data_IF_673695707260
#
_entry.id   IF_673695707260
#
_cell.length_a   1.000
_cell.length_b   1.000
_cell.length_c   1.000
_cell.angle_alpha   90.00
_cell.angle_beta   90.00
_cell.angle_gamma   90.00
#
_symmetry.space_group_name_H-M   'P 1'
#
loop_
_entity.id
_entity.type
_entity.pdbx_description
1 polymer ?
#
# COMPACT_ATOMS: atom_id res chain seq x y z
N UNK A 1 -9.60 14.86 15.06
CA UNK A 1 -8.57 14.47 13.85
C UNK A 1 -8.08 12.81 13.98
N UNK A 2 -7.47 12.85 15.25
CA UNK A 2 -6.79 11.62 15.73
C UNK A 2 -7.72 10.51 15.49
N UNK A 3 -8.84 10.70 16.25
CA UNK A 3 -10.10 9.11 16.37
C UNK A 3 -10.31 9.08 14.79
N UNK A 4 -10.99 9.67 13.67
CA UNK A 4 -11.20 9.77 12.74
C UNK A 4 -9.60 8.91 11.62
N UNK A 5 -8.56 8.81 11.82
CA UNK A 5 -7.55 8.42 11.00
C UNK A 5 -7.38 6.98 12.25
N UNK A 6 -7.29 6.79 13.43
CA UNK A 6 -7.53 6.07 14.05
C UNK A 6 -8.59 4.73 14.17
N UNK A 7 -9.84 5.15 14.01
CA UNK A 7 -10.53 4.77 13.16
C UNK A 7 -10.62 3.72 11.91
N UNK A 8 -10.40 4.50 11.14
CA UNK A 8 -9.68 4.00 9.69
C UNK A 8 -8.75 3.17 9.74
N UNK A 9 -7.84 3.44 10.22
CA UNK A 9 -6.68 2.40 9.90
C UNK A 9 -7.25 1.01 10.83
N UNK A 10 -7.90 1.16 11.72
CA UNK A 10 -8.13 -0.15 12.45
C UNK A 10 -9.42 -0.97 11.37
N UNK A 11 -10.17 0.11 10.86
CA UNK A 11 -11.06 -0.63 9.87
C UNK A 11 -10.31 -1.30 8.75
N UNK A 12 -9.27 -0.72 8.36
CA UNK A 12 -8.20 -0.93 6.91
C UNK A 12 -7.71 -2.16 7.50
N UNK A 13 -7.27 -2.29 8.62
CA UNK A 13 -6.31 -3.32 9.28
C UNK A 13 -7.30 -4.71 9.74
N UNK A 14 -8.40 -4.34 9.91
CA UNK A 14 -9.50 -5.97 9.94
C UNK A 14 -9.80 -6.15 8.59
N UNK A 15 -9.94 -5.52 7.57
CA UNK A 15 -10.26 -5.47 6.29
C UNK A 15 -9.31 -6.09 5.70
N UNK A 16 -7.91 -5.99 5.95
CA UNK A 16 -6.89 -6.45 5.16
C UNK A 16 -7.27 -8.11 5.56
N UNK A 17 -7.11 -8.25 6.87
CA UNK A 17 -6.94 -9.65 7.91
C UNK A 17 -8.20 -10.64 7.21
N UNK A 18 -9.27 -10.06 7.00
CA UNK A 18 -10.49 -10.53 6.50
C UNK A 18 -10.63 -11.06 5.12
N UNK A 19 -9.88 -10.34 4.37
CA UNK A 19 -9.53 -10.36 2.81
C UNK A 19 -8.48 -11.29 2.78
N UNK A 20 -7.22 -11.19 3.68
CA UNK A 20 -6.41 -12.27 3.43
C UNK A 20 -7.06 -13.66 3.77
N UNK A 21 -7.75 -13.86 4.79
CA UNK A 21 -8.63 -14.58 5.70
C UNK A 21 -9.48 -15.63 4.13
N UNK A 22 -10.19 -14.61 3.56
CA UNK A 22 -11.39 -15.02 2.56
C UNK A 22 -10.51 -15.69 1.50
N UNK A 23 -9.56 -14.94 1.08
CA UNK A 23 -8.21 -15.26 -0.51
C UNK A 23 -7.57 -16.37 0.25
N UNK A 24 -7.43 -16.79 1.36
CA UNK A 24 -6.51 -18.34 1.38
C UNK A 24 -7.55 -19.50 2.26
N UNK A 25 -8.90 -18.78 2.74
CA UNK A 25 -9.67 -20.40 3.03
C UNK A 25 -11.16 -20.28 1.56
N UNK A 26 -11.63 -19.89 1.47
CA UNK A 26 -12.91 -19.31 0.51
C UNK A 26 -12.57 -19.76 -0.91
N UNK A 27 -13.50 -19.82 -1.68
CA UNK A 27 -13.65 -20.57 -2.97
C UNK A 27 -13.74 -21.85 -3.44
N UNK A 28 -13.24 -22.51 -4.84
CA UNK A 28 -13.23 -24.05 -5.05
C UNK A 28 -12.47 -24.39 -5.46
N UNK A 29 -12.01 -25.45 -5.16
CA UNK A 29 -10.61 -25.88 -5.39
C UNK A 29 -11.10 -27.04 -6.66
N UNK A 30 -10.31 -26.26 -7.94
CA UNK A 30 -9.79 -26.92 -9.41
C UNK A 30 -8.37 -27.21 -9.13
N UNK A 31 -7.57 -27.37 -8.21
CA UNK A 31 -6.66 -27.93 -9.12
C UNK A 31 -6.06 -29.34 -9.37
N UNK A 32 -7.08 -29.97 -9.49
CA UNK A 32 -7.55 -31.34 -9.98
C UNK A 32 -8.37 -31.68 -11.32
N UNK A 33 -8.91 -30.22 -11.53
CA UNK A 33 -9.29 -29.64 -13.40
C UNK A 33 -7.89 -29.78 -13.94
N UNK A 34 -7.79 -30.89 -15.10
CA UNK A 34 -6.94 -30.09 -15.62
C UNK A 34 -6.78 -29.20 -16.79
N UNK A 35 -7.93 -28.65 -17.24
CA UNK A 35 -7.99 -27.60 -17.98
C UNK A 35 -8.50 -26.10 -17.32
N UNK A 36 -8.83 -26.31 -16.15
CA UNK A 36 -8.33 -24.82 -15.23
C UNK A 36 -7.33 -24.89 -15.08
N UNK A 37 -6.70 -25.68 -14.42
CA UNK A 37 -5.15 -25.92 -14.29
C UNK A 37 -4.18 -25.21 -15.60
N UNK A 38 -4.75 -25.89 -16.89
CA UNK A 38 -4.06 -25.48 -18.14
C UNK A 38 -4.36 -24.00 -18.25
N UNK A 39 -5.35 -23.33 -18.33
CA UNK A 39 -5.81 -22.11 -18.08
C UNK A 39 -5.01 -20.95 -17.51
N UNK A 40 -5.18 -21.47 -16.50
CA UNK A 40 -4.03 -20.68 -15.12
C UNK A 40 -2.64 -20.60 -15.87
N UNK A 41 -1.71 -21.80 -15.87
CA UNK A 41 -0.48 -22.30 -16.36
C UNK A 41 -0.38 -20.97 -17.60
N UNK A 42 -1.52 -21.14 -18.83
CA UNK A 42 -1.68 -20.03 -19.49
C UNK A 42 -1.25 -18.90 -19.40
N UNK A 43 -2.11 -18.01 -18.17
CA UNK A 43 -2.40 -17.08 -17.97
C UNK A 43 -1.47 -16.28 -17.43
N UNK A 44 -0.59 -17.19 -16.34
CA UNK A 44 0.53 -17.15 -15.66
C UNK A 44 2.09 -17.14 -16.53
N UNK A 45 1.97 -17.63 -17.49
CA UNK A 45 3.16 -17.61 -18.07
C UNK A 45 3.06 -16.76 -19.02
N UNK A 46 2.01 -16.12 -19.28
CA UNK A 46 1.38 -14.96 -20.42
C UNK A 46 1.74 -13.75 -19.90
N UNK A 47 1.49 -13.40 -18.61
CA UNK A 47 1.25 -12.35 -17.79
C UNK A 47 2.58 -12.01 -16.93
N UNK A 48 2.68 -13.33 -15.72
CA UNK A 48 3.32 -12.88 -14.74
C UNK A 48 4.66 -13.26 -14.85
N UNK A 49 5.14 -14.72 -15.92
CA UNK A 49 6.42 -15.16 -15.67
C UNK A 49 7.12 -13.81 -16.22
N UNK A 50 7.00 -13.48 -17.32
CA UNK A 50 8.30 -12.11 -17.90
C UNK A 50 8.69 -11.19 -16.84
N UNK A 51 7.83 -10.82 -15.83
CA UNK A 51 8.04 -9.68 -14.79
C UNK A 51 8.82 -10.90 -13.67
N UNK A 52 9.02 -12.24 -13.24
CA UNK A 52 9.79 -12.93 -12.46
C UNK A 52 10.74 -13.19 -13.13
N UNK A 53 11.06 -13.35 -14.28
CA UNK A 53 12.65 -13.45 -14.89
C UNK A 53 13.46 -11.70 -15.18
N UNK A 54 12.83 -10.70 -15.68
CA UNK A 54 13.40 -9.86 -15.19
C UNK A 54 14.00 -9.47 -13.75
N UNK A 55 13.26 -10.24 -12.75
CA UNK A 55 13.78 -10.27 -11.29
C UNK A 55 14.87 -10.92 -10.48
N UNK A 56 14.80 -12.26 -11.20
CA UNK A 56 15.88 -13.04 -11.06
C UNK A 56 17.76 -12.97 -11.64
N UNK A 57 17.78 -11.88 -11.60
CA UNK A 57 19.35 -10.95 -11.72
C UNK A 57 19.92 -11.97 -12.76
N UNK A 58 19.37 -12.06 -13.88
CA UNK A 58 20.39 -11.81 -15.38
C UNK A 58 19.85 -10.94 -16.10
N UNK A 59 20.83 -9.69 -15.84
CA UNK A 59 21.43 -8.60 -16.44
C UNK A 59 20.63 -8.78 -17.89
N UNK A 60 19.59 -8.71 -18.59
CA UNK A 60 19.37 -8.01 -19.83
C UNK A 60 18.65 -9.50 -20.36
N UNK A 61 17.32 -9.87 -19.86
CA UNK A 61 16.65 -10.97 -21.28
C UNK A 61 15.81 -10.33 -21.96
N UNK A 62 15.66 -10.98 -23.42
CA UNK A 62 14.97 -10.20 -24.34
C UNK A 62 14.12 -11.59 -24.42
N UNK A 63 12.64 -11.10 -24.07
CA UNK A 63 11.55 -12.30 -24.11
C UNK A 63 11.01 -12.05 -25.55
N UNK A 64 11.78 -13.23 -26.37
CA UNK A 64 10.93 -13.60 -27.71
C UNK A 64 9.99 -14.32 -28.10
N UNK A 65 9.19 -14.80 -27.05
CA UNK A 65 8.13 -15.00 -27.13
C UNK A 65 7.57 -16.25 -26.34
N UNK A 66 6.03 -16.55 -25.76
CA UNK A 66 5.67 -17.58 -24.85
C UNK A 66 4.90 -18.57 -26.46
N UNK A 67 5.47 -19.58 -26.63
CA UNK A 67 4.96 -20.63 -27.38
C UNK A 67 4.08 -21.67 -26.85
N UNK A 68 2.80 -21.89 -27.02
CA UNK A 68 2.22 -23.01 -26.74
C UNK A 68 2.47 -23.66 -27.67
N UNK A 69 2.56 -24.98 -27.68
CA UNK A 69 2.00 -26.27 -28.25
C UNK A 69 1.29 -26.82 -27.25
N UNK A 70 0.18 -28.13 -27.87
CA UNK A 70 -0.71 -29.06 -27.36
C UNK A 70 0.50 -30.58 -27.82
N UNK A 71 0.17 -31.05 -26.97
CA UNK A 71 0.84 -32.53 -26.53
C UNK A 71 -0.64 -33.58 -26.26
N UNK A 72 -0.37 -34.78 -25.98
CA UNK A 72 -1.53 -35.67 -26.04
C UNK A 72 -2.17 -35.39 -24.29
N UNK A 73 -0.48 -35.25 -22.89
CA UNK A 73 -0.79 -35.11 -21.98
C UNK A 73 -1.26 -33.75 -21.72
N UNK A 74 -1.33 -32.53 -22.56
CA UNK A 74 -1.75 -31.72 -22.11
C UNK A 74 -0.95 -30.30 -22.93
N UNK A 75 -1.37 -28.97 -22.26
CA UNK A 75 -0.75 -27.81 -23.00
C UNK A 75 0.88 -27.73 -22.36
N UNK A 76 1.75 -27.93 -23.25
CA UNK A 76 3.11 -27.24 -23.47
C UNK A 76 3.53 -25.91 -23.67
N UNK A 77 3.69 -25.03 -22.20
CA UNK A 77 3.89 -23.83 -22.41
C UNK A 77 5.62 -23.46 -22.33
N UNK A 78 5.87 -23.28 -23.75
CA UNK A 78 7.73 -22.58 -23.54
C UNK A 78 7.65 -21.33 -23.41
N UNK A 79 8.42 -20.89 -22.20
CA UNK A 79 8.91 -19.74 -22.44
C UNK A 79 10.04 -19.41 -22.68
N UNK A 80 10.51 -18.67 -24.50
CA UNK A 80 12.07 -18.59 -24.70
C UNK A 80 12.45 -17.36 -24.50
N UNK A 81 13.63 -17.33 -24.09
CA UNK A 81 14.42 -16.42 -23.10
C UNK A 81 16.07 -16.19 -24.09
N UNK A 82 16.16 -14.82 -24.59
CA UNK A 82 17.29 -14.36 -24.49
C UNK A 82 18.42 -13.95 -23.89
N UNK A 83 18.88 -14.31 -23.09
CA UNK A 83 20.26 -13.93 -22.12
C UNK A 83 21.21 -13.60 -22.66
N UNK A 84 21.47 -12.05 -22.33
CA UNK A 84 22.62 -11.57 -22.64
C UNK A 84 24.27 -12.32 -21.62
N UNK A 85 24.53 -13.72 -22.00
CA UNK A 85 25.77 -14.33 -21.12
C UNK A 85 26.62 -13.15 -21.07
N UNK A 86 27.58 -13.10 -19.93
CA UNK A 86 28.57 -12.11 -19.38
C UNK A 86 29.18 -10.87 -20.81
N UNK A 87 29.43 -9.51 -20.28
CA UNK A 87 29.20 -8.49 -20.68
C UNK A 87 30.60 -8.95 -21.85
N UNK A 88 31.96 -9.65 -21.68
CA UNK A 88 32.91 -9.81 -22.04
C UNK A 88 32.69 -10.75 -23.76
N UNK A 89 31.65 -11.77 -23.71
CA UNK A 89 31.77 -12.57 -24.79
C UNK A 89 29.98 -12.10 -25.91
N UNK A 90 29.77 -11.33 -25.63
CA UNK A 90 27.93 -11.12 -26.36
C UNK A 90 27.40 -12.49 -26.85
N UNK A 91 27.55 -13.26 -26.08
CA UNK A 91 26.60 -14.39 -26.72
C UNK A 91 25.42 -14.14 -25.94
N UNK A 92 24.24 -15.03 -26.87
CA UNK A 92 22.96 -14.89 -26.56
C UNK A 92 22.64 -15.99 -26.31
N UNK A 93 22.18 -16.61 -24.70
CA UNK A 93 21.54 -18.01 -25.09
C UNK A 93 20.45 -18.10 -24.63
N UNK A 94 19.51 -19.21 -25.32
CA UNK A 94 18.13 -19.29 -25.64
C UNK A 94 18.13 -20.59 -24.37
N UNK A 95 17.19 -20.12 -23.68
CA UNK A 95 16.83 -21.26 -22.65
C UNK A 95 15.32 -21.43 -22.94
N UNK A 96 14.77 -22.64 -22.92
CA UNK A 96 12.85 -22.94 -22.79
C UNK A 96 12.83 -23.91 -21.39
N UNK A 97 12.09 -22.92 -20.91
CA UNK A 97 11.31 -23.58 -19.60
C UNK A 97 10.06 -24.37 -19.85
N UNK A 98 9.54 -25.25 -19.85
CA UNK A 98 8.50 -26.37 -19.71
C UNK A 98 7.52 -26.36 -18.65
N UNK A 99 6.21 -25.93 -18.78
CA UNK A 99 5.54 -25.66 -17.69
C UNK A 99 4.69 -27.06 -17.83
N UNK A 100 4.55 -27.94 -18.45
CA UNK A 100 3.93 -29.00 -18.59
C UNK A 100 3.06 -29.36 -17.15
N UNK A 101 2.06 -30.31 -17.31
CA UNK A 101 1.27 -30.35 -16.30
C UNK A 101 2.01 -31.82 -15.17
N UNK A 102 2.71 -32.22 -15.68
CA UNK A 102 3.77 -33.56 -15.35
C UNK A 102 4.78 -32.60 -14.06
N UNK A 103 5.17 -31.46 -14.90
CA UNK A 103 5.82 -31.13 -13.65
C UNK A 103 5.13 -30.26 -12.39
N UNK A 104 4.15 -29.58 -12.95
CA UNK A 104 2.76 -29.31 -12.43
C UNK A 104 2.91 -29.95 -10.90
N UNK A 105 2.36 -31.21 -10.97
CA UNK A 105 2.36 -32.54 -10.23
C UNK A 105 3.12 -32.66 -9.73
N UNK A 106 4.31 -33.13 -10.04
CA UNK A 106 5.36 -33.63 -9.47
C UNK A 106 6.14 -32.25 -8.62
N UNK A 107 5.65 -31.07 -8.56
CA UNK A 107 5.67 -30.07 -7.57
C UNK A 107 4.71 -30.19 -6.69
N UNK A 108 3.63 -30.38 -7.21
CA UNK A 108 2.15 -30.32 -6.11
C UNK A 108 2.64 -31.62 -4.84
N UNK A 109 3.33 -32.75 -5.42
CA UNK A 109 3.39 -34.15 -4.72
C UNK A 109 4.35 -33.88 -3.83
N UNK A 110 5.53 -33.22 -4.05
CA UNK A 110 6.88 -33.07 -3.43
C UNK A 110 6.19 -31.95 -2.38
N UNK A 111 5.68 -30.68 -2.46
CA UNK A 111 4.99 -29.81 -1.47
C UNK A 111 4.02 -30.75 -0.85
N UNK A 112 3.21 -31.34 -1.40
CA UNK A 112 2.24 -32.49 -0.29
C UNK A 112 3.48 -33.17 0.60
N UNK A 113 4.46 -33.56 0.04
CA UNK A 113 5.31 -34.81 1.13
C UNK A 113 6.44 -34.16 2.19
N UNK A 114 6.58 -32.95 1.58
CA UNK A 114 7.94 -32.32 2.40
C UNK A 114 6.56 -30.72 2.27
N UNK A 115 5.88 -30.94 3.87
CA UNK A 115 4.74 -29.53 4.09
C UNK A 115 6.28 -28.56 4.67
N UNK A 116 6.28 -27.31 4.45
CA UNK A 116 7.14 -26.72 4.98
C UNK A 116 8.64 -26.32 3.98
N UNK A 117 8.48 -26.89 2.97
CA UNK A 117 9.76 -27.28 2.25
C UNK A 117 9.90 -25.79 1.80
N UNK A 118 10.83 -25.16 1.45
CA UNK A 118 11.35 -23.88 0.93
C UNK A 118 11.18 -24.75 -0.61
N UNK A 119 11.20 -22.91 -1.69
CA UNK A 119 11.08 -23.00 -2.84
C UNK A 119 12.48 -23.74 -3.66
N UNK A 120 13.49 -23.31 -3.08
CA UNK A 120 14.45 -24.46 -3.26
C UNK A 120 14.80 -25.77 -3.01
N UNK A 121 14.56 -26.07 -2.08
CA UNK A 121 14.48 -27.53 -1.62
C UNK A 121 13.39 -28.31 -2.09
N UNK A 122 12.19 -27.73 -2.60
CA UNK A 122 11.56 -27.94 -3.76
C UNK A 122 12.14 -28.11 -5.18
N UNK A 123 13.07 -27.21 -5.48
CA UNK A 123 13.71 -27.14 -6.77
C UNK A 123 14.76 -28.58 -7.16
N UNK A 124 15.44 -28.32 -6.14
CA UNK A 124 16.30 -30.01 -5.64
C UNK A 124 15.81 -30.98 -5.71
N UNK A 125 14.48 -31.09 -5.19
CA UNK A 125 13.68 -32.38 -4.90
C UNK A 125 13.06 -32.93 -6.29
N UNK A 126 12.60 -31.94 -6.92
CA UNK A 126 11.83 -31.90 -8.42
C UNK A 126 13.25 -31.77 -9.45
N UNK A 127 14.18 -31.75 -9.04
CA UNK A 127 15.38 -31.23 -10.53
C UNK A 127 15.02 -30.43 -11.37
N UNK A 128 13.59 -29.33 -11.13
CA UNK A 128 12.96 -28.45 -11.66
C UNK A 128 13.70 -27.51 -11.46
N UNK A 129 13.74 -26.44 -12.17
CA UNK A 129 14.78 -24.48 -12.01
C UNK A 129 13.75 -24.13 -11.21
N UNK A 130 14.44 -23.25 -10.14
CA UNK A 130 13.52 -22.31 -9.25
C UNK A 130 12.35 -21.67 -9.61
N UNK A 131 12.76 -21.35 -10.78
CA UNK A 131 11.64 -20.27 -11.71
C UNK A 131 10.31 -20.83 -11.59
N UNK A 132 10.40 -22.51 -11.93
CA UNK A 132 9.25 -23.22 -12.51
C UNK A 132 8.51 -23.85 -11.15
N UNK A 133 9.11 -24.43 -10.13
CA UNK A 133 8.37 -24.63 -8.86
C UNK A 133 7.71 -23.53 -8.41
N UNK A 134 8.29 -22.07 -8.16
CA UNK A 134 7.46 -21.05 -8.20
C UNK A 134 6.52 -20.77 -8.55
N UNK A 135 6.43 -20.93 -10.09
CA UNK A 135 5.55 -20.02 -10.64
C UNK A 135 4.42 -22.12 -10.22
N UNK A 136 4.59 -22.79 -10.08
CA UNK A 136 3.94 -24.24 -10.00
C UNK A 136 3.12 -24.37 -8.70
N UNK A 137 3.67 -23.45 -7.71
CA UNK A 137 3.03 -23.34 -6.38
C UNK A 137 1.94 -22.21 -6.40
N UNK A 138 2.36 -21.35 -7.38
CA UNK A 138 1.17 -19.50 -7.55
C UNK A 138 0.49 -20.25 -7.97
N UNK A 139 0.40 -21.01 -9.11
CA UNK A 139 -0.72 -21.79 -9.83
C UNK A 139 -1.33 -22.82 -8.81
N UNK A 140 -0.98 -23.14 -8.00
CA UNK A 140 -1.42 -24.50 -7.13
C UNK A 140 -2.43 -23.68 -6.40
N UNK A 141 -1.80 -22.67 -5.30
CA UNK A 141 -2.71 -21.56 -4.32
C UNK A 141 -3.64 -20.81 -5.16
N UNK A 142 -3.42 -20.30 -6.48
CA UNK A 142 -4.75 -19.89 -7.53
C UNK A 142 -5.76 -20.70 -7.15
N UNK A 143 -5.54 -22.35 -8.16
CA UNK A 143 -6.43 -23.11 -7.93
C UNK A 143 -6.86 -24.12 -7.09
N UNK A 144 -6.77 -23.32 -5.91
CA UNK A 144 -7.17 -23.95 -4.79
C UNK A 144 -8.55 -23.51 -3.98
N UNK A 145 -8.36 -22.25 -4.19
CA UNK A 145 -9.35 -20.67 -3.84
C UNK A 145 -9.94 -19.45 -4.98
N UNK A 146 -10.56 -20.35 -6.55
CA UNK A 146 -10.74 -19.96 -7.29
C UNK A 146 -12.45 -19.53 -6.85
N UNK A 147 -12.37 -18.53 -7.21
CA UNK A 147 -13.81 -17.76 -6.77
C UNK A 147 -13.94 -16.91 -5.61
N UNK A 148 -12.80 -16.94 -4.89
CA UNK A 148 -12.68 -16.79 -3.43
C UNK A 148 -12.80 -15.40 -3.18
N UNK A 149 -12.36 -14.63 -4.36
CA UNK A 149 -12.46 -13.08 -4.85
C UNK A 149 -13.58 -12.25 -4.98
N UNK A 150 -14.68 -13.15 -5.39
CA UNK A 150 -15.83 -12.60 -5.38
C UNK A 150 -16.29 -12.25 -3.89
N UNK A 151 -15.89 -13.62 -2.67
CA UNK A 151 -16.62 -13.21 -1.75
C UNK A 151 -15.96 -11.94 -0.50
N UNK A 152 -14.08 -11.62 -1.17
CA UNK A 152 -13.91 -10.27 -0.89
C UNK A 152 -14.59 -9.20 -1.03
N UNK A 153 -15.90 -9.19 -2.06
CA UNK A 153 -16.27 -7.99 -2.64
C UNK A 153 -17.56 -8.09 -1.83
N UNK A 154 -18.35 -9.40 -0.98
CA UNK A 154 -19.61 -10.01 -0.55
C UNK A 154 -19.75 -9.42 0.73
N UNK A 155 -18.70 -9.96 1.59
CA UNK A 155 -18.63 -9.70 2.75
C UNK A 155 -17.83 -8.33 3.57
N UNK A 156 -16.83 -8.05 3.22
CA UNK A 156 -17.35 -5.74 3.10
C UNK A 156 -18.28 -5.66 2.97
N UNK A 157 -18.96 -5.79 1.71
CA UNK A 157 -19.37 -4.85 1.30
C UNK A 157 -20.99 -5.09 2.37
N UNK A 158 -21.20 -6.04 2.44
CA UNK A 158 -22.02 -6.95 3.45
C UNK A 158 -22.56 -5.54 5.18
N UNK A 159 -20.68 -5.91 5.28
CA UNK A 159 -20.87 -5.24 6.84
C UNK A 159 -21.01 -4.09 6.44
N UNK A 160 -20.58 -3.55 5.70
CA UNK A 160 -20.39 -1.56 5.23
C UNK A 160 -22.23 -1.23 5.41
N UNK A 161 -22.99 -2.53 4.86
CA UNK A 161 -24.45 -2.43 4.37
C UNK A 161 -25.12 -2.53 6.11
N UNK A 162 -25.17 -3.41 6.78
CA UNK A 162 -25.24 -2.99 8.40
C UNK A 162 -24.43 -2.00 9.16
N UNK A 163 -23.19 -1.52 8.91
CA UNK A 163 -22.93 -0.61 9.10
C UNK A 163 -23.76 0.80 8.97
N UNK A 164 -23.93 0.55 7.38
CA UNK A 164 -25.05 1.74 7.57
C UNK A 164 -26.23 1.89 7.73
N UNK A 165 -27.34 0.74 7.91
CA UNK A 165 -28.30 0.66 8.57
C UNK A 165 -28.25 1.06 9.88
N UNK A 166 -27.39 0.12 10.89
CA UNK A 166 -27.17 1.29 12.05
C UNK A 166 -27.02 2.04 12.15
N UNK A 167 -26.25 2.79 11.21
CA UNK A 167 -25.76 4.59 11.77
C UNK A 167 -27.41 4.89 11.05
N UNK A 168 -28.01 4.55 10.34
CA UNK A 168 -29.44 5.06 10.23
C UNK A 168 -30.89 4.91 10.97
N UNK A 169 -30.27 3.78 11.92
CA UNK A 169 -31.10 3.51 12.92
C UNK A 169 -31.00 4.18 14.52
N UNK A 170 -29.62 4.62 14.44
CA UNK A 170 -28.35 4.82 15.83
C UNK A 170 -28.16 6.45 15.64
N UNK A 171 -27.85 6.75 14.79
CA UNK A 171 -27.24 7.95 14.65
C UNK A 171 -28.52 8.73 14.50
N UNK A 172 -28.98 9.59 15.85
CA UNK A 172 -29.60 10.66 15.65
C UNK A 172 -28.83 12.46 15.41
N UNK A 173 -29.73 12.80 14.95
CA UNK A 173 -29.10 14.35 14.43
C UNK A 173 -28.83 15.24 15.05
N UNK A 174 -29.03 15.38 16.00
CA UNK A 174 -28.69 16.64 17.24
C UNK A 174 -29.37 16.41 18.71
N UNK A 175 -28.35 16.53 19.44
CA UNK A 175 -28.45 16.80 20.88
C UNK A 175 -29.60 17.56 21.08
N UNK A 176 -30.49 18.26 20.59
CA UNK A 176 -31.83 18.56 20.72
C UNK A 176 -33.13 17.51 20.87
N UNK A 177 -32.64 16.41 19.60
CA UNK A 177 -33.29 15.55 19.60
C UNK A 177 -33.61 14.54 21.22
N UNK A 178 -32.86 14.44 21.45
CA UNK A 178 -32.65 13.92 22.92
C UNK A 178 -33.11 14.54 23.81
N UNK A 179 -33.17 15.79 23.99
CA UNK A 179 -33.85 16.72 24.90
C UNK A 179 -32.50 16.80 26.03
N UNK A 180 -31.21 17.15 25.73
CA UNK A 180 -30.28 17.62 26.33
C UNK A 180 -30.04 19.11 25.61
N UNK A 181 -29.79 19.89 26.86
CA UNK A 181 -29.40 21.44 26.28
C UNK A 181 -28.13 21.36 25.87
N UNK A 182 -27.72 22.14 24.52
CA UNK A 182 -26.71 22.37 23.71
C UNK A 182 -25.35 22.92 24.90
N UNK A 183 -24.40 21.99 24.65
CA UNK A 183 -23.39 22.11 25.79
C UNK A 183 -22.83 23.99 25.38
N UNK A 184 -22.74 24.79 26.37
CA UNK A 184 -22.28 25.56 26.18
C UNK A 184 -21.02 26.30 25.34
N UNK A 185 -20.23 24.88 25.60
CA UNK A 185 -18.67 25.04 24.39
C UNK A 185 -18.74 25.13 23.59
N UNK A 186 -19.85 24.98 22.90
CA UNK A 186 -20.45 25.33 21.19
C UNK A 186 -20.55 26.95 21.17
N UNK A 187 -21.04 27.87 21.87
CA UNK A 187 -20.91 28.58 22.00
C UNK A 187 -20.09 29.97 22.01
N UNK A 188 -18.64 29.44 22.78
CA UNK A 188 -17.44 29.57 22.64
C UNK A 188 -16.85 29.81 21.26
N UNK A 189 -17.12 31.12 20.65
CA UNK A 189 -16.07 31.28 19.78
C UNK A 189 -16.82 31.31 17.77
N UNK A 190 -18.15 30.58 17.82
CA UNK A 190 -18.26 30.89 16.24
C UNK A 190 -19.59 31.68 16.17
N UNK A 191 -20.60 31.88 17.23
CA UNK A 191 -21.44 32.37 17.25
C UNK A 191 -21.95 34.31 17.37
N UNK A 192 -20.67 34.47 17.97
CA UNK A 192 -20.54 36.31 18.25
C UNK A 192 -20.73 37.22 17.38
N UNK A 193 -20.46 36.67 15.78
CA UNK A 193 -21.28 37.50 14.25
C UNK A 193 -22.02 36.99 13.45
N UNK A 194 -22.80 37.08 13.73
CA UNK A 194 -23.98 36.54 12.98
C UNK A 194 -24.46 37.80 12.02
N UNK A 195 -23.61 39.34 12.26
CA UNK A 195 -23.73 40.13 11.63
C UNK A 195 -21.95 40.40 10.62
N UNK A 196 -21.28 39.45 10.47
CA UNK A 196 -20.16 39.24 9.73
C UNK A 196 -20.59 38.87 8.08
N UNK A 197 -20.76 40.06 7.69
CA UNK A 197 -20.91 39.79 5.64
C UNK A 197 -20.60 38.80 5.31
N UNK A 198 -20.99 37.99 4.78
CA UNK A 198 -20.84 36.86 3.78
C UNK A 198 -19.14 36.74 3.35
N UNK A 199 -19.33 38.34 2.71
CA UNK A 199 -18.43 38.70 1.54
C UNK A 199 -16.84 39.00 2.37
N UNK A 200 -16.92 39.61 4.21
CA UNK A 200 -15.96 39.22 4.93
C UNK A 200 -15.88 38.21 5.68
N UNK A 201 -16.76 37.53 5.64
CA UNK A 201 -16.59 35.89 5.91
C UNK A 201 -15.34 35.10 4.54
N UNK A 202 -15.73 35.21 3.93
CA UNK A 202 -15.05 35.10 2.33
C UNK A 202 -13.55 35.34 1.98
N UNK A 203 -13.83 36.71 2.05
CA UNK A 203 -12.18 37.60 2.06
C UNK A 203 -11.50 36.99 3.27
N UNK A 204 -12.03 36.95 4.47
CA UNK A 204 -11.02 36.25 5.47
C UNK A 204 -10.63 34.77 4.74
N UNK A 205 -11.41 34.14 4.65
CA UNK A 205 -10.77 32.63 3.89
C UNK A 205 -10.40 32.75 3.28
N UNK A 206 -10.04 33.79 2.07
CA UNK A 206 -9.52 33.73 1.10
C UNK A 206 -8.05 33.99 1.61
N UNK A 207 -7.97 35.30 2.47
CA UNK A 207 -6.50 35.96 2.75
C UNK A 207 -5.58 34.46 3.83
N UNK A 208 -6.76 33.94 4.24
CA UNK A 208 -6.73 32.95 5.45
C UNK A 208 -6.05 31.60 4.93
N UNK A 209 -6.80 31.38 3.61
CA UNK A 209 -6.88 29.88 3.10
C UNK A 209 -5.93 29.64 1.68
N UNK A 210 -6.95 30.59 0.90
CA UNK A 210 -6.02 30.24 -0.29
C UNK A 210 -4.74 31.62 -0.91
N UNK A 211 -4.61 32.72 -0.09
CA UNK A 211 -3.76 33.14 -0.09
C UNK A 211 -2.28 33.06 0.88
N UNK A 212 -2.41 31.91 1.60
CA UNK A 212 -1.38 31.89 2.42
C UNK A 212 -0.42 30.16 1.83
N UNK A 213 0.28 30.93 2.06
CA UNK A 213 1.70 30.05 1.16
C UNK A 213 1.97 28.84 2.04
N UNK A 214 1.69 28.81 3.32
CA UNK A 214 2.64 27.88 3.94
C UNK A 214 1.19 26.46 4.14
N UNK A 215 -0.27 27.09 3.66
CA UNK A 215 -0.98 25.86 3.62
C UNK A 215 -1.01 24.89 2.42
N UNK A 216 -0.52 26.20 0.86
CA UNK A 216 -0.26 25.21 -0.07
C UNK A 216 0.75 24.50 0.00
N UNK A 217 2.02 24.87 1.11
CA UNK A 217 2.99 24.12 0.97
C UNK A 217 2.71 22.83 2.11
N UNK A 218 1.82 22.60 2.73
CA UNK A 218 0.96 22.03 3.81
C UNK A 218 0.80 20.97 2.62
N UNK A 219 -0.27 21.37 1.86
CA UNK A 219 -1.39 20.58 0.38
C UNK A 219 -0.52 19.72 -0.23
N UNK A 220 0.33 20.41 -0.55
CA UNK A 220 1.71 19.89 -1.55
C UNK A 220 2.41 18.47 -0.34
N UNK A 221 3.05 19.13 0.93
CA UNK A 221 3.44 17.94 1.14
C UNK A 221 2.53 16.66 1.84
N UNK A 222 1.18 17.17 1.89
CA UNK A 222 0.36 16.48 2.53
C UNK A 222 -0.16 15.09 0.92
N UNK A 223 -0.09 15.95 -0.08
CA UNK A 223 0.14 14.97 -1.38
C UNK A 223 0.86 14.10 -1.12
N UNK A 224 2.45 14.07 -1.23
CA UNK A 224 3.60 13.10 -1.39
C UNK A 224 3.54 12.33 -0.45
N UNK A 225 3.00 12.54 1.41
CA UNK A 225 2.51 11.99 2.39
C UNK A 225 1.70 10.77 1.37
N UNK A 226 0.70 11.14 1.04
CA UNK A 226 -0.26 10.46 0.74
C UNK A 226 -0.29 9.73 -0.33
N UNK A 227 0.88 10.28 -0.99
CA UNK A 227 1.29 8.75 -2.58
C UNK A 227 2.18 8.04 -1.72
N UNK A 228 2.80 7.80 -0.69
CA UNK A 228 3.56 7.12 -0.28
C UNK A 228 2.67 5.79 0.77
N UNK A 229 1.91 6.93 1.18
CA UNK A 229 1.01 5.83 2.37
C UNK A 229 0.13 4.41 1.41
N UNK A 230 -0.39 5.22 0.33
CA UNK A 230 -1.58 4.28 -0.62
C UNK A 230 -0.55 3.67 -1.77
N UNK A 231 0.63 3.93 -1.47
CA UNK A 231 1.39 3.31 -2.79
C UNK A 231 1.75 1.69 -1.78
N UNK A 232 1.84 1.71 -0.67
CA UNK A 232 2.27 0.94 0.21
C UNK A 232 1.15 0.18 0.81
N UNK A 233 -0.58 0.74 0.93
CA UNK A 233 -1.28 0.10 1.64
C UNK A 233 -1.90 -0.48 0.35
N UNK A 234 -1.86 0.59 -0.69
CA UNK A 234 -3.25 -0.54 -1.66
C UNK A 234 -2.34 -1.78 -2.74
N UNK A 235 -0.95 -0.98 -3.04
CA UNK A 235 0.12 -2.29 -3.76
C UNK A 235 1.06 -3.11 -2.57
N UNK A 236 0.66 -3.01 -1.79
CA UNK A 236 1.18 -3.86 -0.70
C UNK A 236 1.08 -5.01 -0.60
N UNK A 237 -0.14 -5.71 -0.41
CA UNK A 237 -0.96 -7.40 -0.43
C UNK A 237 -0.57 -7.32 -2.38
N UNK A 238 -0.56 -6.83 -3.06
CA UNK A 238 0.17 -7.54 -4.34
C UNK A 238 1.70 -7.33 -4.44
N UNK A 239 2.29 -6.79 -3.71
CA UNK A 239 3.67 -6.37 -4.24
C UNK A 239 4.00 -7.85 -3.04
N UNK A 240 3.53 -7.90 -2.02
CA UNK A 240 4.11 -9.22 -1.12
C UNK A 240 3.74 -10.28 -2.03
N UNK A 241 2.35 -10.50 -2.32
CA UNK A 241 2.14 -11.93 -3.18
C UNK A 241 3.11 -11.99 -4.40
N UNK A 242 3.19 -11.07 -5.01
CA UNK A 242 3.95 -11.53 -6.35
C UNK A 242 5.42 -11.17 -6.53
N UNK A 243 5.81 -10.36 -5.08
CA UNK A 243 7.49 -10.22 -5.35
C UNK A 243 8.57 -11.29 -4.29
N UNK A 244 7.58 -11.38 -3.15
CA UNK A 244 7.61 -12.07 -1.75
C UNK A 244 7.47 -13.49 -1.95
N UNK A 245 6.55 -13.88 -2.73
CA UNK A 245 5.80 -15.07 -2.52
C UNK A 245 4.96 -15.44 -1.58
N UNK A 246 4.44 -14.60 -0.69
CA UNK A 246 4.04 -14.46 0.99
C UNK A 246 2.46 -15.04 0.30
N UNK A 247 1.74 -16.26 1.10
CA UNK A 247 0.51 -16.57 1.31
C UNK A 247 -0.03 -15.41 1.29
N UNK A 248 -1.50 -15.28 0.44
CA UNK A 248 -2.68 -14.22 1.05
C UNK A 248 -2.73 -13.70 2.14
N UNK A 249 -2.99 -14.54 3.09
CA UNK A 249 -3.20 -14.31 4.82
C UNK A 249 -2.06 -13.94 5.33
N UNK A 250 -0.92 -14.12 4.84
CA UNK A 250 0.19 -13.60 5.55
C UNK A 250 0.69 -12.21 5.13
N UNK A 251 0.15 -11.57 3.80
CA UNK A 251 0.35 -10.72 3.11
C UNK A 251 -0.75 -9.74 3.73
N UNK A 252 -1.81 -9.70 3.99
CA UNK A 252 -3.15 -9.31 4.48
C UNK A 252 -2.48 -8.95 6.12
N UNK A 253 -2.03 -9.55 6.69
CA UNK A 253 -1.55 -9.58 7.54
C UNK A 253 -0.61 -8.57 8.23
N UNK A 254 0.14 -8.50 6.95
CA UNK A 254 1.96 -7.59 6.78
C UNK A 254 1.23 -6.28 6.89
N UNK A 255 -0.05 -6.23 5.70
CA UNK A 255 -0.86 -4.44 5.51
C UNK A 255 -1.51 -4.12 7.01
N UNK A 256 -1.98 -5.54 7.83
CA UNK A 256 -2.46 -5.26 8.81
C UNK A 256 -1.73 -4.65 10.01
N UNK A 257 -0.91 -5.28 10.34
CA UNK A 257 0.66 -4.75 10.99
C UNK A 257 0.64 -3.57 10.83
N UNK A 258 1.28 -3.08 9.42
CA UNK A 258 1.68 -1.90 9.18
C UNK A 258 0.74 -0.47 9.39
N UNK A 259 -0.57 -0.81 9.60
CA UNK A 259 -1.74 -0.60 10.23
C UNK A 259 -1.76 0.10 11.32
N UNK A 260 -1.80 -0.87 12.11
CA UNK A 260 -1.24 -0.81 13.67
C UNK A 260 0.07 -0.11 14.34
N UNK A 261 1.04 -0.51 13.78
CA UNK A 261 2.51 0.27 13.59
C UNK A 261 2.29 1.93 13.40
N UNK A 262 1.54 1.78 11.88
CA UNK A 262 0.57 3.53 11.88
C UNK A 262 -0.02 4.14 12.66
N UNK A 263 -0.99 3.37 13.54
CA UNK A 263 -1.31 4.09 14.65
C UNK A 263 -0.32 4.36 15.92
N UNK A 264 0.59 3.63 16.30
CA UNK A 264 1.20 3.80 17.30
C UNK A 264 2.16 4.78 16.99
N UNK A 265 2.46 5.29 15.41
CA UNK A 265 3.59 6.13 14.84
C UNK A 265 2.48 7.35 15.09
N UNK A 266 1.48 7.60 14.74
CA UNK A 266 0.32 8.85 15.14
C UNK A 266 0.37 9.52 16.77
N UNK A 267 0.49 8.40 17.18
CA UNK A 267 0.37 8.90 18.65
C UNK A 267 2.06 9.43 19.32
N UNK A 268 2.98 8.68 18.93
CA UNK A 268 4.37 8.54 19.20
C UNK A 268 4.59 10.30 18.23
N UNK A 269 4.39 10.44 17.18
CA UNK A 269 4.62 11.75 16.41
C UNK A 269 3.83 12.99 16.84
N UNK A 270 2.35 12.86 17.69
CA UNK A 270 1.98 13.66 18.52
C UNK A 270 2.23 14.05 19.67
N UNK A 271 2.76 13.24 20.50
CA UNK A 271 3.89 13.06 21.91
C UNK A 271 5.22 14.22 21.64
N UNK A 272 6.06 13.61 20.56
CA UNK A 272 6.95 13.83 20.31
C UNK A 272 7.05 15.77 19.53
N UNK A 273 5.70 15.69 18.78
CA UNK A 273 5.68 17.34 18.49
C UNK A 273 5.27 18.31 20.03
N UNK A 274 4.36 17.72 20.64
CA UNK A 274 4.56 18.55 21.94
C UNK A 274 5.62 18.73 23.38
N UNK A 275 6.12 17.20 23.39
CA UNK A 275 7.65 17.50 24.04
C UNK A 275 8.99 18.05 24.03
N UNK A 276 9.07 17.22 22.15
CA UNK A 276 10.70 18.22 22.04
C UNK A 276 10.94 18.71 20.78
N UNK A 277 9.48 19.20 20.42
CA UNK A 277 9.59 20.04 19.18
C UNK A 277 8.35 21.37 19.70
N UNK A 278 8.03 21.48 21.25
CA UNK A 278 6.94 22.72 21.12
C UNK A 278 6.22 23.33 20.77
N UNK A 279 5.56 21.98 19.88
CA UNK A 279 4.54 21.81 18.93
C UNK A 279 4.43 22.64 17.73
N UNK A 280 5.54 22.59 16.92
CA UNK A 280 5.85 22.84 15.82
C UNK A 280 5.70 21.49 14.63
N UNK A 281 4.32 21.16 14.19
CA UNK A 281 4.49 19.78 13.49
C UNK A 281 5.21 19.44 12.38
N UNK A 282 5.71 20.55 11.47
CA UNK A 282 6.66 20.52 10.78
C UNK A 282 7.61 19.96 10.57
N UNK A 283 8.28 20.28 12.07
CA UNK A 283 9.46 19.65 12.16
C UNK A 283 9.23 18.08 12.59
N UNK A 284 8.54 17.68 13.45
CA UNK A 284 8.17 15.92 13.80
C UNK A 284 8.13 15.75 12.50
N UNK A 285 7.23 15.90 11.27
CA UNK A 285 7.16 15.61 9.88
C UNK A 285 8.21 15.46 9.09
N UNK A 286 9.41 16.24 9.15
CA UNK A 286 10.61 15.98 8.45
C UNK A 286 10.86 14.60 9.21
N UNK A 287 11.30 14.68 10.10
CA UNK A 287 12.26 13.54 10.53
C UNK A 287 11.54 12.37 10.71
N UNK A 288 10.06 11.90 10.36
CA UNK A 288 8.84 10.88 10.19
C UNK A 288 9.65 10.44 8.55
N UNK A 289 9.66 11.94 7.99
CA UNK A 289 9.88 11.47 6.39
C UNK A 289 10.98 11.25 6.24
N UNK A 290 11.89 11.89 6.59
CA UNK A 290 13.21 10.74 6.77
C UNK A 290 13.31 9.18 7.42
N UNK A 291 12.65 9.10 8.15
CA UNK A 291 12.36 7.89 8.70
C UNK A 291 11.79 6.83 7.98
N UNK A 292 10.82 7.13 6.79
CA UNK A 292 9.78 6.42 5.81
C UNK A 292 11.03 6.01 4.51
N UNK A 293 11.74 7.26 4.10
CA UNK A 293 12.47 7.32 3.00
C UNK A 293 14.02 5.73 3.50
N UNK A 294 14.08 6.19 4.65
CA UNK A 294 15.56 5.01 5.38
C UNK A 294 14.55 3.38 5.40
N UNK A 295 13.63 3.65 6.07
CA UNK A 295 12.61 2.31 5.61
C UNK A 295 12.16 1.13 4.44
N UNK A 296 11.88 2.63 4.00
CA UNK A 296 11.59 2.13 2.31
C UNK A 296 12.96 1.76 1.59
N UNK A 297 14.07 2.43 2.01
CA UNK A 297 15.76 2.15 1.46
C UNK A 297 15.90 0.60 1.83
N UNK A 298 15.61 0.33 3.17
CA UNK A 298 16.06 -0.39 3.67
C UNK A 298 14.92 -1.76 3.07
N UNK A 299 13.59 -1.42 2.95
CA UNK A 299 12.79 -2.48 2.49
C UNK A 299 13.51 -3.01 0.89
N UNK A 300 13.90 -1.78 0.62
CA UNK A 300 14.51 -2.25 -0.88
C UNK A 300 15.58 -2.69 -0.90
N UNK A 301 16.55 -2.64 0.12
CA UNK A 301 17.81 -3.42 0.33
C UNK A 301 17.51 -5.00 0.35
N UNK A 302 17.04 -5.33 1.46
CA UNK A 302 16.41 -6.56 2.16
C UNK A 302 15.93 -7.40 0.83
N UNK A 303 14.57 -6.88 0.33
CA UNK A 303 14.18 -7.03 -1.32
C UNK A 303 15.12 -7.96 -2.56
N UNK A 304 16.17 -7.20 -2.42
CA UNK A 304 17.70 -7.44 -2.87
C UNK A 304 18.51 -8.19 -2.34
N UNK A 305 17.91 -8.50 -1.48
CA UNK A 305 19.65 -9.68 -0.76
C UNK A 305 18.64 -11.10 -0.36
N UNK A 306 19.22 -11.91 -1.16
CA UNK A 306 19.38 -13.33 -1.21
C UNK A 306 19.41 -13.35 -0.06
N UNK A 307 18.64 -13.46 1.06
CA UNK A 307 19.21 -14.07 2.79
C UNK A 307 17.96 -15.16 2.87
N UNK A 308 17.86 -16.34 3.69
CA UNK A 308 17.30 -17.34 3.89
C UNK A 308 16.10 -17.02 4.99
N UNK A 309 16.20 -16.04 5.75
CA UNK A 309 14.89 -15.74 6.55
C UNK A 309 14.28 -14.24 6.37
N UNK A 310 13.56 -14.42 5.49
CA UNK A 310 12.80 -13.14 4.78
C UNK A 310 11.47 -12.48 4.87
N UNK A 311 10.48 -13.25 5.46
CA UNK A 311 9.42 -12.51 5.98
C UNK A 311 9.23 -11.53 7.02
N UNK A 312 9.61 -11.65 8.08
CA UNK A 312 9.52 -11.47 9.30
C UNK A 312 10.15 -9.59 9.28
N UNK A 313 11.37 -10.02 9.17
CA UNK A 313 12.57 -8.88 8.65
C UNK A 313 11.38 -7.89 7.72
N UNK A 314 11.22 -8.15 6.78
CA UNK A 314 10.63 -7.60 5.47
C UNK A 314 9.21 -6.76 6.48
N UNK A 315 8.66 -7.88 6.92
CA UNK A 315 7.19 -7.22 7.12
C UNK A 315 7.59 -5.87 8.64
N UNK A 316 8.73 -6.32 9.32
CA UNK A 316 9.27 -5.18 10.30
C UNK A 316 9.77 -4.19 9.72
N UNK A 317 10.21 -4.17 8.84
CA UNK A 317 10.77 -2.86 8.08
C UNK A 317 9.75 -2.00 7.47
N UNK A 318 8.43 -3.04 6.39
CA UNK A 318 7.63 -2.20 6.19
C UNK A 318 6.57 -1.50 7.09
N UNK A 319 6.65 -2.19 8.36
CA UNK A 319 5.77 -1.83 9.81
C UNK A 319 6.52 -0.93 9.75
N UNK A 320 7.51 -0.85 9.89
CA UNK A 320 8.25 0.60 10.73
C UNK A 320 7.83 1.43 9.96
N UNK A 321 8.03 1.29 8.29
CA UNK A 321 7.70 2.42 7.45
C UNK A 321 6.03 3.07 7.79
N UNK A 322 5.33 2.25 8.19
CA UNK A 322 3.87 2.67 8.35
C UNK A 322 4.21 3.58 9.79
N UNK A 323 4.87 2.92 10.67
CA UNK A 323 4.90 4.11 12.18
C UNK A 323 5.64 5.46 11.70
N UNK A 324 6.30 5.04 10.63
CA UNK A 324 6.82 7.20 10.10
C UNK A 324 5.97 8.10 9.23
N UNK A 325 5.38 7.32 8.37
CA UNK A 325 4.28 7.49 7.54
C UNK A 325 2.60 8.13 8.06
N UNK A 326 2.55 7.39 9.08
CA UNK A 326 1.58 8.02 10.08
C UNK A 326 1.52 9.13 10.82
N UNK A 327 2.50 9.15 11.41
CA UNK A 327 3.29 10.78 12.16
C UNK A 327 2.67 11.90 10.76
N UNK A 328 3.07 12.16 10.23
CA UNK A 328 2.91 13.00 9.12
C UNK A 328 1.52 13.57 8.68
N UNK A 329 0.82 12.65 8.28
CA UNK A 329 -0.63 12.23 7.80
C UNK A 329 -1.61 12.88 9.31
N UNK A 330 -1.44 12.97 10.73
CA UNK A 330 -2.20 12.65 11.82
C UNK A 330 -1.72 14.65 11.53
N UNK A 331 -0.49 15.16 11.63
CA UNK A 331 0.01 16.27 12.08
C UNK A 331 0.10 17.17 10.70
N UNK A 332 0.02 16.74 9.82
CA UNK A 332 -0.77 18.18 8.89
C UNK A 332 -1.67 18.74 8.92
N UNK A 333 -2.67 17.54 9.15
CA UNK A 333 -3.80 18.57 10.09
C UNK A 333 -4.02 19.39 10.63
N UNK A 334 -3.53 19.09 11.71
CA UNK A 334 -3.51 19.69 13.33
C UNK A 334 -2.46 21.22 12.34
N UNK A 335 -1.60 21.26 11.82
CA UNK A 335 -0.81 22.19 11.12
C UNK A 335 -1.75 22.95 10.50
N UNK A 336 -2.60 22.48 9.67
CA UNK A 336 -3.51 23.57 8.59
C UNK A 336 -4.48 23.89 9.32
N UNK A 337 -4.85 23.09 10.55
CA UNK A 337 -6.15 23.81 11.66
C UNK A 337 -5.41 25.17 12.07
N UNK A 338 -3.80 25.08 12.59
CA UNK A 338 -3.50 26.18 13.37
C UNK A 338 -2.85 26.91 12.84
N UNK A 339 -2.84 26.56 11.90
CA UNK A 339 -2.33 27.97 10.49
C UNK A 339 -3.94 28.64 9.95
N UNK A 340 -4.79 28.37 9.84
CA UNK A 340 -6.10 28.26 9.26
C UNK A 340 -7.15 29.25 10.29
N UNK A 341 -6.63 29.54 11.82
CA UNK A 341 -7.74 29.57 12.45
C UNK A 341 -8.71 28.78 13.07
N UNK A 342 -9.12 29.09 14.20
CA UNK A 342 -10.87 28.50 14.05
C UNK A 342 -11.63 28.78 13.30
N UNK A 343 -11.73 29.83 12.60
CA UNK A 343 -12.97 30.45 11.94
C UNK A 343 -12.74 29.57 10.76
N UNK A 344 -11.40 28.76 9.84
CA UNK A 344 -11.06 28.86 8.80
C UNK A 344 -10.53 27.44 8.85
N UNK A 345 -9.97 26.99 9.58
CA UNK A 345 -9.42 24.88 9.71
C UNK A 345 -10.38 24.30 8.78
N UNK A 346 -11.88 24.15 8.96
CA UNK A 346 -12.16 23.18 7.67
C UNK A 346 -12.46 23.43 6.88
N UNK A 347 -12.56 25.02 6.06
CA UNK A 347 -11.67 24.88 4.70
C UNK A 347 -10.28 24.59 4.40
N UNK A 348 -9.09 25.01 5.49
CA UNK A 348 -8.43 24.68 4.72
C UNK A 348 -7.90 22.97 5.11
N UNK A 349 -8.35 22.15 5.87
CA UNK A 349 -8.52 20.99 6.12
C UNK A 349 -9.06 19.99 4.71
N UNK A 350 -10.30 21.20 4.20
CA UNK A 350 -10.82 20.64 2.94
C UNK A 350 -9.71 20.84 1.75
N UNK A 351 -9.00 22.03 1.81
CA UNK A 351 -8.25 21.69 0.42
C UNK A 351 -6.84 21.35 0.64
N UNK A 352 -6.43 20.99 1.94
CA UNK A 352 -5.57 20.15 2.16
C UNK A 352 -5.98 18.10 1.74
N UNK A 353 -6.89 18.33 2.06
CA UNK A 353 -7.70 16.81 2.12
C UNK A 353 -7.64 16.63 0.60
N UNK A 354 -8.12 17.57 -0.52
CA UNK A 354 -8.13 17.62 -1.92
C UNK A 354 -6.91 16.98 -2.63
N UNK A 355 -5.99 17.68 -2.30
CA UNK A 355 -4.39 17.39 -2.37
C UNK A 355 -3.92 16.19 -1.85
N UNK A 356 -4.72 15.37 -1.17
CA UNK A 356 -4.44 14.04 -0.24
C UNK A 356 -4.85 13.22 -1.62
N UNK A 357 -6.63 13.33 -1.66
CA UNK A 357 -7.15 12.36 -2.57
C UNK A 357 -6.57 12.42 -3.83
N UNK A 358 -6.19 13.70 -4.48
CA UNK A 358 -5.63 13.13 -6.06
C UNK A 358 -4.55 12.68 -5.96
N UNK A 359 -3.35 12.64 -5.07
CA UNK A 359 -2.54 11.72 -4.64
C UNK A 359 -2.66 10.29 -4.85
N UNK A 360 -3.76 9.79 -4.36
CA UNK A 360 -4.63 8.30 -4.66
C UNK A 360 -4.84 8.26 -5.85
N UNK A 361 -5.08 9.01 -6.79
CA UNK A 361 -5.45 8.69 -7.71
C UNK A 361 -4.42 8.71 -8.82
N UNK A 362 -3.43 9.71 -8.32
CA UNK A 362 -1.87 9.39 -9.23
C UNK A 362 -1.33 8.29 -8.96
N UNK A 363 -0.87 8.32 -7.35
CA UNK A 363 -0.58 6.50 -7.02
C UNK A 363 -0.96 5.20 -7.44
N UNK A 364 -2.09 5.47 -7.75
CA UNK A 364 -3.25 4.05 -7.84
C UNK A 364 -2.47 3.93 -9.64
N UNK A 365 -2.69 5.15 -10.58
CA UNK A 365 -2.83 4.90 -11.77
C UNK A 365 -0.77 4.68 -12.09
N UNK A 366 -0.43 5.77 -11.26
CA UNK A 366 1.17 6.16 -11.26
C UNK A 366 1.51 4.19 -11.06
N UNK A 367 1.76 3.96 -9.98
CA UNK A 367 2.23 2.79 -9.56
C UNK A 367 1.85 1.38 -10.37
N UNK A 368 0.68 1.51 -10.37
CA UNK A 368 0.18 0.75 -11.59
C UNK A 368 1.07 0.61 -13.06
N UNK A 369 1.05 1.30 -13.83
CA UNK A 369 2.13 1.66 -14.71
C UNK A 369 3.37 1.72 -14.45
N UNK A 370 3.94 2.18 -13.38
CA UNK A 370 5.84 1.25 -13.35
C UNK A 370 5.61 0.34 -12.86
N UNK A 371 4.68 -0.40 -12.27
CA UNK A 371 4.91 -2.01 -12.21
C UNK A 371 4.82 -2.85 -13.65
N UNK A 372 4.19 -2.38 -14.53
CA UNK A 372 3.67 -3.21 -15.40
C UNK A 372 4.97 -3.08 -16.48
N UNK A 373 5.55 -1.52 -16.55
CA UNK A 373 6.19 -1.41 -17.35
C UNK A 373 8.05 -1.79 -17.14
N UNK A 374 7.97 -1.57 -15.38
CA UNK A 374 9.36 -1.42 -15.54
C UNK A 374 9.48 -2.32 -13.81
N UNK A 375 8.66 -2.80 -14.04
CA UNK A 375 8.50 -3.43 -12.47
C UNK A 375 8.75 -2.93 -10.63
N UNK A 376 8.91 -3.62 -9.99
CA UNK A 376 8.71 -3.49 -9.08
C UNK A 376 10.06 -2.58 -7.93
N UNK A 377 11.16 -2.36 -8.48
CA UNK A 377 11.96 -1.74 -8.00
C UNK A 377 11.96 -0.30 -8.66
N UNK A 378 11.53 -0.15 -10.07
CA UNK A 378 11.29 1.35 -9.86
C UNK A 378 10.26 2.31 -9.32
N UNK A 379 9.11 1.27 -8.60
CA UNK A 379 7.65 1.45 -7.99
C UNK A 379 8.39 2.06 -6.37
N UNK A 380 9.64 1.34 -5.86
CA UNK A 380 10.18 1.49 -4.93
C UNK A 380 11.17 2.64 -4.82
N UNK A 381 11.82 3.07 -5.92
CA UNK A 381 13.04 3.91 -6.07
C UNK A 381 11.75 5.61 -6.22
N UNK A 382 10.58 5.29 -6.69
CA UNK A 382 9.94 6.42 -7.15
C UNK A 382 8.87 6.96 -5.85
N UNK A 383 8.64 5.53 -4.89
CA UNK A 383 8.38 5.71 -3.57
C UNK A 383 9.02 6.85 -2.57
N UNK A 384 10.56 6.14 -2.96
CA UNK A 384 11.54 6.54 -1.88
C UNK A 384 11.61 8.46 -2.35
N UNK A 385 11.76 8.40 -3.69
CA UNK A 385 11.89 9.85 -4.14
C UNK A 385 10.95 10.51 -4.08
N UNK A 386 9.34 10.38 -3.64
CA UNK A 386 8.33 10.64 -3.35
C UNK A 386 8.33 11.44 -1.78
N UNK A 387 8.92 10.35 -0.77
CA UNK A 387 9.35 10.70 0.54
C UNK A 387 10.71 11.72 0.63
N UNK A 388 11.77 11.48 -0.45
CA UNK A 388 12.57 13.06 -0.23
C UNK A 388 12.26 14.08 -0.32
N UNK A 389 10.84 13.98 -1.76
CA UNK A 389 10.79 15.56 -2.10
C UNK A 389 9.72 16.21 -1.13
N UNK A 390 8.97 15.03 -0.49
CA UNK A 390 7.99 15.46 0.82
C UNK A 390 8.74 15.89 1.76
N UNK A 391 10.13 15.54 1.88
CA UNK A 391 10.76 15.92 3.30
C UNK A 391 11.08 17.02 3.11
N UNK A 392 11.97 17.49 1.68
CA UNK A 392 12.08 18.97 1.50
C UNK A 392 11.23 19.60 1.34
N UNK A 393 10.15 19.67 0.66
CA UNK A 393 8.97 20.55 1.55
C UNK A 393 8.97 20.94 2.81
N UNK A 394 8.60 20.11 3.91
CA UNK A 394 9.08 19.83 4.96
C UNK A 394 10.13 20.78 5.63
N UNK A 395 11.56 20.60 5.32
CA UNK A 395 12.34 21.31 5.47
C UNK A 395 12.54 22.81 4.69
N UNK A 396 11.96 22.93 3.69
CA UNK A 396 11.34 24.41 3.45
C UNK A 396 10.38 25.20 4.25
N UNK A 397 9.64 24.39 4.80
CA UNK A 397 8.79 25.08 5.74
C UNK A 397 9.44 24.99 7.25
N UNK A 398 10.57 25.05 7.41
CA UNK A 398 11.31 24.59 9.30
C UNK A 398 11.68 25.75 9.66
N UNK A 399 11.48 27.04 8.85
CA UNK A 399 11.01 28.64 9.34
C UNK A 399 9.68 29.19 9.77
N UNK A 400 8.83 28.12 9.54
CA UNK A 400 7.04 28.17 9.48
C UNK A 400 7.06 28.52 11.09
N UNK A 401 6.20 29.58 11.70
CA UNK A 401 5.87 30.18 13.03
C UNK A 401 4.65 28.86 13.25
N UNK A 402 4.82 28.36 14.55
CA UNK A 402 3.37 27.43 15.03
C UNK A 402 2.31 27.83 14.57
N UNK A 403 1.62 28.48 14.86
CA UNK A 403 0.53 29.04 14.55
C UNK A 403 0.35 30.34 13.64
N UNK A 404 -1.16 30.54 12.82
CA UNK A 404 -1.33 31.96 11.95
C UNK A 404 -1.67 32.80 13.33
N UNK A 405 -2.13 32.55 14.32
CA UNK A 405 -3.55 33.50 14.83
C UNK A 405 -2.41 34.66 15.35
N UNK A 406 -1.09 35.53 15.08
CA UNK A 406 -0.25 36.71 14.62
C UNK A 406 -0.81 37.41 13.50
N UNK A 407 -1.40 36.37 12.43
CA UNK A 407 -1.87 37.20 11.04
C UNK A 407 -3.19 37.31 11.03
N UNK A 408 -4.14 36.38 11.55
CA UNK A 408 -5.58 36.76 11.58
C UNK A 408 -5.99 38.22 12.74
#
# INVERSE_FOLDING_TARGET
MSIWNTSHSIGASLLAILCGFIMGTMGKNVSNDAAAVDKMTYNYVSTAFKDDIKKSDIRIAKVNGVKVEKDNDGYLVYGIYTYKSNFEDGRRDTTVYDFSRKNYLAVERAAATHVGASIEELAELTELPVVQVKASQSIASRASHTGAWQWAFWIPGLLALVGAVGLFALLRDTPKSVGLPELEMAKTSIDDDEHTDAAARRAFVQKMVYKNPIIWALALANFFVYVVRFSVLDWGPKFLTEACDMAYSSAGAAVAVFEILGIIGMLVAGWVTDKLFGGRAHRTCLWCMVGAALCMAGFYYFYLSPTEEPDALLIGVLAMAGFFIYGPQALIGIAAANQATKKAAATANGLVGIFGYLSTAVSGLGVGWLADNYGWSYVFMGVIAMAIVGGVVFLAMWGAKRDGYDKA
#
